data_IF_445281009303
#
_entry.id   IF_445281009303
#
_cell.length_a   1.000
_cell.length_b   1.000
_cell.length_c   1.000
_cell.angle_alpha   90.00
_cell.angle_beta   90.00
_cell.angle_gamma   90.00
#
_symmetry.space_group_name_H-M   'P 1'
#
loop_
_entity.id
_entity.type
_entity.pdbx_description
1 polymer ?
#
# COMPACT_ATOMS: atom_id res chain seq x y z
N UNK A 1 31.74 -1.93 4.49
CA UNK A 1 30.23 -2.68 4.50
C UNK A 1 29.55 -2.85 5.72
N UNK A 2 28.97 -2.33 6.76
CA UNK A 2 28.80 -2.50 8.45
C UNK A 2 28.00 -3.81 8.15
N UNK A 3 28.58 -4.19 8.70
CA UNK A 3 27.20 -5.94 8.89
C UNK A 3 26.67 -5.63 10.14
N UNK A 4 25.24 -5.63 10.06
CA UNK A 4 24.71 -4.96 11.64
C UNK A 4 24.02 -6.73 11.73
N UNK A 5 24.75 -6.94 12.64
CA UNK A 5 24.52 -8.29 13.43
C UNK A 5 23.44 -8.05 13.92
N UNK A 6 22.24 -8.34 13.43
CA UNK A 6 20.51 -8.36 13.97
C UNK A 6 20.81 -10.07 14.91
N UNK A 7 20.71 -9.43 16.24
CA UNK A 7 21.28 -10.70 17.35
C UNK A 7 19.41 -11.51 17.80
N UNK A 8 18.72 -10.89 17.80
CA UNK A 8 17.55 -11.10 18.34
C UNK A 8 16.58 -11.98 16.88
N UNK A 9 16.41 -13.11 17.54
CA UNK A 9 15.55 -13.91 16.83
C UNK A 9 14.46 -14.99 16.91
N UNK A 10 12.68 -14.41 17.04
CA UNK A 10 11.81 -14.99 17.62
C UNK A 10 11.96 -16.67 17.64
N UNK A 11 12.00 -17.52 18.91
CA UNK A 11 11.76 -18.81 19.15
C UNK A 11 11.10 -19.73 18.07
N UNK A 12 11.92 -20.68 17.30
CA UNK A 12 11.51 -21.58 16.36
C UNK A 12 12.22 -20.67 14.85
N UNK A 13 12.56 -19.75 14.73
CA UNK A 13 13.69 -19.55 13.97
C UNK A 13 14.88 -19.35 13.83
N UNK A 14 15.82 -19.68 12.67
CA UNK A 14 17.48 -20.05 12.57
C UNK A 14 17.80 -20.00 11.56
N UNK A 15 19.24 -20.03 11.35
CA UNK A 15 19.39 -19.55 10.03
C UNK A 15 20.56 -18.24 10.23
N UNK A 16 20.75 -17.73 8.49
CA UNK A 16 21.40 -16.15 8.70
C UNK A 16 20.62 -15.38 7.96
N UNK A 17 20.89 -14.18 8.44
CA UNK A 17 20.10 -13.17 7.54
C UNK A 17 20.45 -13.22 5.85
N UNK A 18 19.55 -13.08 4.79
CA UNK A 18 19.79 -12.72 3.27
C UNK A 18 18.72 -11.54 3.42
N UNK A 19 19.83 -11.01 2.14
CA UNK A 19 19.30 -9.76 1.81
C UNK A 19 18.86 -10.36 0.38
N UNK A 20 17.06 -9.66 0.34
CA UNK A 20 16.27 -9.73 -1.04
C UNK A 20 15.78 -9.14 -1.44
N UNK A 21 15.43 -8.32 -2.60
CA UNK A 21 14.73 -7.64 -3.29
C UNK A 21 13.14 -8.07 -3.28
N UNK A 22 12.32 -6.54 -2.90
CA UNK A 22 10.70 -6.93 -2.95
C UNK A 22 10.44 -7.69 -3.67
N UNK A 23 11.24 -7.70 -4.93
CA UNK A 23 10.08 -8.58 -6.14
C UNK A 23 10.34 -10.06 -5.99
N UNK A 24 11.67 -10.71 -4.88
CA UNK A 24 11.52 -12.39 -4.55
C UNK A 24 10.77 -12.32 -3.66
N UNK A 25 10.09 -11.63 -2.91
CA UNK A 25 9.17 -11.82 -1.74
C UNK A 25 8.24 -11.77 -1.68
N UNK A 26 7.67 -10.34 -2.70
CA UNK A 26 6.33 -9.73 -3.07
C UNK A 26 6.21 -9.80 -4.36
N UNK A 27 5.23 -9.41 -4.75
CA UNK A 27 4.49 -8.85 -6.04
C UNK A 27 3.95 -7.13 -5.80
N UNK A 28 4.98 -6.61 -7.03
CA UNK A 28 4.83 -4.98 -6.71
C UNK A 28 3.99 -4.71 -7.40
N UNK A 29 2.76 -3.76 -7.69
CA UNK A 29 1.95 -2.76 -8.33
C UNK A 29 2.27 -1.37 -8.09
N UNK A 30 1.97 -0.89 -9.51
CA UNK A 30 2.17 0.55 -9.70
C UNK A 30 0.55 1.06 -9.40
N UNK A 31 0.23 1.98 -8.40
CA UNK A 31 -1.18 2.42 -8.32
C UNK A 31 -1.72 3.26 -9.80
N UNK A 32 -3.48 3.93 -9.35
CA UNK A 32 -4.00 4.59 -10.00
C UNK A 32 -3.84 5.72 -9.78
N UNK A 33 -3.76 6.40 -10.67
CA UNK A 33 -3.72 8.18 -10.89
C UNK A 33 -5.31 8.16 -11.77
N UNK A 34 -6.37 8.75 -10.60
CA UNK A 34 -7.35 8.66 -11.28
C UNK A 34 -7.87 10.71 -11.31
N UNK A 35 -8.00 11.31 -12.05
CA UNK A 35 -8.17 12.79 -12.08
C UNK A 35 -9.66 13.16 -11.25
N UNK A 36 -9.36 14.56 -10.48
CA UNK A 36 -10.77 14.59 -9.47
C UNK A 36 -11.96 14.88 -9.77
N UNK A 37 -12.41 14.86 -11.23
CA UNK A 37 -13.66 15.09 -12.03
C UNK A 37 -14.25 14.15 -11.74
N UNK A 38 -13.40 12.33 -11.57
CA UNK A 38 -13.79 11.42 -12.04
C UNK A 38 -13.53 10.87 -10.65
N UNK A 39 -14.23 11.25 -9.17
CA UNK A 39 -13.47 10.89 -7.68
C UNK A 39 -15.31 11.52 -7.25
N UNK A 40 -15.53 10.09 -6.58
CA UNK A 40 -16.86 10.26 -5.74
C UNK A 40 -16.52 11.16 -4.30
N UNK A 41 -17.56 11.56 -3.90
CA UNK A 41 -17.70 12.36 -2.00
C UNK A 41 -18.29 11.63 -1.57
N UNK A 42 -18.99 10.53 -1.86
CA UNK A 42 -19.97 9.25 -1.17
C UNK A 42 -20.09 8.12 -2.12
N UNK A 43 -19.50 7.03 -1.38
CA UNK A 43 -19.86 6.03 -2.06
C UNK A 43 -20.99 5.43 -2.85
N UNK A 44 -20.94 4.81 -4.04
CA UNK A 44 -21.94 4.27 -4.84
C UNK A 44 -21.91 2.45 -4.47
N UNK A 45 -22.75 2.45 -5.03
CA UNK A 45 -23.16 0.81 -4.71
C UNK A 45 -21.56 -0.44 -5.42
N UNK A 46 -20.65 0.19 -6.39
CA UNK A 46 -19.64 -0.21 -7.07
C UNK A 46 -18.23 0.28 -6.77
N UNK A 47 -18.65 1.40 -6.00
CA UNK A 47 -17.32 2.24 -5.65
C UNK A 47 -16.17 1.43 -4.51
N UNK A 48 -15.21 1.79 -4.81
CA UNK A 48 -14.02 1.32 -3.84
C UNK A 48 -13.80 2.94 -3.33
N UNK A 49 -13.39 2.36 -1.92
CA UNK A 49 -12.42 4.21 -1.15
C UNK A 49 -11.17 4.13 -2.20
N UNK A 50 -10.60 5.61 -2.02
CA UNK A 50 -9.93 5.60 -2.93
C UNK A 50 -8.41 5.97 -2.00
N UNK A 51 -7.34 5.55 -2.24
CA UNK A 51 -6.57 5.22 -0.90
C UNK A 51 -5.15 6.45 -1.54
N UNK A 52 -5.52 7.80 -0.75
CA UNK A 52 -4.53 9.24 -1.31
C UNK A 52 -3.81 8.90 0.15
N UNK A 53 -2.64 10.00 -0.07
CA UNK A 53 -2.05 10.23 0.91
C UNK A 53 -2.88 11.37 1.95
N UNK A 54 -3.64 11.82 1.13
CA UNK A 54 -4.50 12.79 1.94
C UNK A 54 -5.86 12.68 2.82
N UNK A 55 -6.36 11.29 2.15
CA UNK A 55 -7.19 10.66 2.58
C UNK A 55 -6.80 9.29 4.05
N UNK A 56 -5.23 9.12 3.82
CA UNK A 56 -4.19 8.31 5.13
C UNK A 56 -4.39 9.55 5.90
N UNK A 57 -4.36 10.49 6.05
CA UNK A 57 -3.86 12.02 6.69
C UNK A 57 -4.99 12.49 7.74
N UNK A 58 -6.21 12.66 6.42
CA UNK A 58 -7.45 13.28 7.11
C UNK A 58 -8.78 12.35 6.68
N UNK A 59 -9.12 11.61 7.76
CA UNK A 59 -10.57 11.23 7.57
C UNK A 59 -11.60 11.76 6.92
N UNK A 60 -11.37 13.10 6.67
CA UNK A 60 -12.87 14.12 6.51
C UNK A 60 -12.40 14.30 5.04
N UNK A 61 -11.53 13.95 4.23
CA UNK A 61 -11.69 14.21 2.83
C UNK A 61 -11.43 12.70 2.06
N UNK A 62 -12.43 11.91 2.44
CA UNK A 62 -12.38 10.40 1.65
C UNK A 62 -12.96 10.76 0.62
N UNK A 63 -12.68 10.03 -0.81
CA UNK A 63 -12.98 9.59 -2.25
C UNK A 63 -13.03 8.21 -2.32
N UNK A 64 -14.21 8.05 -3.53
CA UNK A 64 -14.23 7.12 -4.36
C UNK A 64 -14.49 6.91 -5.61
N UNK A 65 -13.68 5.70 -6.06
CA UNK A 65 -13.86 5.60 -7.50
C UNK A 65 -14.35 4.58 -8.10
N UNK A 66 -15.04 4.23 -9.41
CA UNK A 66 -15.85 3.21 -9.54
C UNK A 66 -15.35 2.39 -10.77
N UNK A 67 -14.10 3.18 -11.69
CA UNK A 67 -13.40 2.70 -12.67
C UNK A 67 -11.65 2.34 -12.02
N UNK A 68 -11.57 0.84 -11.77
CA UNK A 68 -10.49 0.59 -11.86
C UNK A 68 -10.28 -0.90 -12.37
N UNK A 69 -8.76 -1.55 -12.13
CA UNK A 69 -8.42 -2.67 -12.26
C UNK A 69 -8.41 -3.38 -10.96
N UNK A 70 -8.28 -4.54 -11.07
CA UNK A 70 -8.48 -5.53 -9.95
C UNK A 70 -6.70 -5.53 -9.49
N UNK A 71 -5.83 -5.74 -10.10
CA UNK A 71 -4.37 -5.14 -9.80
C UNK A 71 -3.84 -4.13 -8.45
N UNK A 72 -5.03 -3.11 -8.27
CA UNK A 72 -4.67 -1.78 -7.65
C UNK A 72 -5.89 -1.91 -6.38
N UNK A 73 -6.04 -2.79 -6.47
CA UNK A 73 -7.02 -3.02 -5.09
C UNK A 73 -5.94 -3.31 -4.21
N UNK A 74 -5.87 -3.26 -2.93
CA UNK A 74 -5.75 -2.90 -1.86
C UNK A 74 -6.57 -3.95 -0.30
N UNK A 75 -6.58 -5.21 -0.16
CA UNK A 75 -7.00 -5.63 0.86
C UNK A 75 -6.06 -5.51 2.25
N UNK A 76 -6.96 -5.99 3.58
CA UNK A 76 -6.54 -5.44 4.75
C UNK A 76 -5.28 -6.48 5.39
N UNK A 77 -5.14 -7.58 4.56
CA UNK A 77 -3.88 -8.18 4.74
C UNK A 77 -2.45 -7.45 4.01
N UNK A 78 -2.74 -6.69 2.73
CA UNK A 78 -1.64 -6.12 1.65
C UNK A 78 -1.06 -4.81 2.56
N UNK A 79 0.27 -4.49 2.07
CA UNK A 79 1.36 -3.72 2.60
C UNK A 79 1.27 -2.94 1.40
N UNK A 80 0.86 -1.01 1.82
CA UNK A 80 1.40 -0.21 1.02
C UNK A 80 2.84 0.56 1.29
N UNK A 81 3.08 1.32 0.24
CA UNK A 81 4.64 2.22 0.93
C UNK A 81 4.42 3.18 -0.55
N UNK A 82 4.52 3.97 0.69
CA UNK A 82 4.47 5.84 -0.12
C UNK A 82 5.72 6.09 -1.20
N UNK A 83 5.44 6.36 -2.29
CA UNK A 83 7.00 6.36 -3.28
C UNK A 83 7.15 7.93 -3.32
N UNK A 84 5.78 8.76 -3.24
CA UNK A 84 6.33 10.33 -3.15
C UNK A 84 5.23 10.71 -2.15
N UNK A 85 5.37 12.42 -1.99
CA UNK A 85 4.61 13.24 -1.07
C UNK A 85 5.46 12.50 0.69
N UNK A 86 5.30 11.35 0.79
CA UNK A 86 5.62 11.18 2.54
C UNK A 86 6.68 9.71 2.07
N UNK A 87 7.13 9.77 1.27
CA UNK A 87 8.23 8.64 0.93
C UNK A 87 8.29 7.47 2.07
N UNK A 88 8.45 6.28 1.74
CA UNK A 88 8.77 5.79 2.96
C UNK A 88 8.20 5.12 4.13
N UNK A 89 6.80 5.65 3.85
CA UNK A 89 5.89 5.88 5.14
C UNK A 89 4.72 4.51 4.33
N UNK A 90 4.91 3.42 5.31
CA UNK A 90 4.91 2.07 5.34
C UNK A 90 2.63 2.20 6.28
N UNK A 91 1.82 1.25 5.10
CA UNK A 91 0.46 1.20 5.68
C UNK A 91 -0.05 -0.19 5.38
N UNK A 92 -1.36 -0.76 6.64
CA UNK A 92 -1.46 -2.10 6.69
C UNK A 92 -2.48 -1.89 7.07
N UNK A 93 -3.63 -2.69 7.27
CA UNK A 93 -4.92 -2.91 8.01
C UNK A 93 -6.15 -1.82 6.84
N UNK A 94 -6.18 -1.21 5.25
CA UNK A 94 -6.67 -0.77 4.70
C UNK A 94 -6.89 -1.40 3.66
N UNK A 95 -8.67 -1.38 3.10
CA UNK A 95 -9.05 -1.82 2.25
C UNK A 95 -9.16 -0.93 1.35
N UNK A 96 -9.43 -0.87 -0.04
CA UNK A 96 -9.81 -0.13 -1.19
C UNK A 96 -8.40 -0.23 -2.65
N UNK A 97 -8.85 1.01 -3.44
CA UNK A 97 -8.09 1.13 -4.46
C UNK A 97 -6.84 2.25 -4.69
N UNK A 98 -5.39 1.96 -4.56
CA UNK A 98 -4.42 2.52 -4.20
C UNK A 98 -3.85 3.67 -5.24
N UNK A 99 -3.57 4.67 -4.71
CA UNK A 99 -2.97 5.87 -5.81
C UNK A 99 -1.28 5.57 -6.28
N UNK A 100 -0.68 5.22 -4.93
CA UNK A 100 0.33 4.61 -4.90
C UNK A 100 1.22 3.27 -5.07
N UNK A 101 2.45 2.83 -4.99
CA UNK A 101 2.74 1.69 -5.51
C UNK A 101 2.41 0.64 -4.10
N UNK A 102 1.85 -0.50 -4.53
CA UNK A 102 1.63 -1.16 -3.21
C UNK A 102 2.40 -2.59 -3.22
N UNK A 103 2.78 -3.26 -2.43
CA UNK A 103 3.18 -4.83 -2.06
C UNK A 103 2.01 -5.51 -1.87
N UNK A 104 2.15 -6.81 -2.40
CA UNK A 104 1.11 -8.12 -2.14
C UNK A 104 2.30 -8.87 -2.06
#
# INVERSE_FOLDING_TARGET
>A
MATTKICYRFKGFSGEWEIKSFREVSKVNQGLQIPISKRLKRPSKNSKFYITIQALKNAKEVEYIESYSDSVVCHKDDVLMTRTGNTGMVVSGVEGVFHFNSWR
#
